data_IF_258986859133
#
_entry.id   IF_258986859133
#
_cell.length_a   1.000
_cell.length_b   1.000
_cell.length_c   1.000
_cell.angle_alpha   90.00
_cell.angle_beta   90.00
_cell.angle_gamma   90.00
#
_symmetry.space_group_name_H-M   'P 1'
#
loop_
_entity.id
_entity.type
_entity.pdbx_description
1 polymer ?
#
# COMPACT_ATOMS: atom_id res chain seq x y z
N UNK A 1 10.41 -19.35 13.49
CA UNK A 1 10.24 -18.76 12.26
C UNK A 1 10.17 -17.26 12.71
N UNK A 2 11.13 -16.52 11.57
CA UNK A 2 11.59 -15.21 11.98
C UNK A 2 10.39 -14.52 11.96
N UNK A 3 9.40 -13.47 12.25
CA UNK A 3 8.52 -12.97 12.37
C UNK A 3 9.20 -11.56 11.30
N UNK A 4 9.91 -11.28 10.86
CA UNK A 4 10.37 -10.41 9.51
C UNK A 4 9.24 -9.41 8.81
N UNK A 5 8.48 -8.78 9.81
CA UNK A 5 8.12 -7.68 9.21
C UNK A 5 8.59 -6.62 8.64
N UNK A 6 7.79 -5.95 7.65
CA UNK A 6 8.36 -4.66 6.88
C UNK A 6 7.30 -3.28 7.33
N UNK A 7 7.76 -2.51 7.62
CA UNK A 7 7.10 -0.99 7.34
C UNK A 7 6.75 -0.55 6.33
N UNK A 8 4.88 -0.56 6.10
CA UNK A 8 4.65 0.31 5.12
C UNK A 8 3.98 1.34 5.29
N UNK A 9 4.17 2.41 4.56
CA UNK A 9 3.67 3.76 4.78
C UNK A 9 2.35 3.86 3.17
N UNK A 10 1.41 3.98 3.39
CA UNK A 10 0.37 4.51 2.60
C UNK A 10 -0.06 5.46 2.01
N UNK A 11 -0.05 6.02 1.09
CA UNK A 11 -0.25 7.31 0.46
C UNK A 11 -1.57 7.69 -0.58
N UNK A 12 -2.30 8.55 -0.11
CA UNK A 12 -3.64 8.72 -0.90
C UNK A 12 -3.03 8.98 -2.46
N UNK A 13 -4.67 9.55 -3.18
CA UNK A 13 -3.94 9.85 -4.47
C UNK A 13 -3.83 11.58 -4.65
N UNK A 14 -4.25 11.72 -3.57
CA UNK A 14 -4.11 13.58 -3.30
C UNK A 14 -2.47 13.46 -2.55
N UNK A 15 -1.17 12.29 -2.37
CA UNK A 15 -0.15 12.24 -2.45
C UNK A 15 -0.32 12.40 -0.69
N UNK A 16 -1.14 12.54 0.11
CA UNK A 16 -1.50 12.72 1.30
C UNK A 16 -0.93 11.09 1.82
N UNK A 17 -0.27 10.81 2.90
CA UNK A 17 -0.30 10.01 3.97
C UNK A 17 -1.71 9.16 4.84
N UNK A 18 -2.01 8.33 4.12
CA UNK A 18 -3.10 7.55 4.53
C UNK A 18 -3.25 7.35 6.20
N UNK A 19 -2.16 5.99 6.04
CA UNK A 19 -1.86 5.32 7.41
C UNK A 19 -0.23 4.76 7.05
N UNK A 20 0.51 3.88 8.29
CA UNK A 20 1.50 3.49 8.51
C UNK A 20 1.39 2.79 8.85
N UNK A 21 2.20 0.94 8.80
CA UNK A 21 1.81 -0.16 9.64
C UNK A 21 2.93 -1.08 9.19
N UNK A 22 2.78 -2.11 10.16
CA UNK A 22 3.78 -3.43 10.20
C UNK A 22 2.87 -4.64 9.05
N UNK A 23 3.50 -4.99 8.07
CA UNK A 23 2.80 -5.80 6.79
C UNK A 23 3.89 -7.10 7.44
N UNK A 24 3.50 -8.50 6.90
CA UNK A 24 4.52 -9.21 6.88
C UNK A 24 4.28 -9.48 5.33
N UNK A 25 5.57 -10.04 4.66
CA UNK A 25 6.30 -10.13 3.07
C UNK A 25 5.80 -11.37 2.80
N UNK A 26 5.31 -11.63 1.24
CA UNK A 26 4.73 -12.50 0.71
C UNK A 26 6.20 -12.83 0.40
N UNK A 27 6.59 -14.30 0.40
CA UNK A 27 7.74 -15.15 -0.32
C UNK A 27 9.24 -14.16 0.25
N UNK A 28 9.17 -13.63 1.60
CA UNK A 28 9.92 -12.77 1.65
C UNK A 28 10.29 -11.83 0.66
N UNK A 29 9.70 -11.19 0.10
CA UNK A 29 9.22 -10.02 -0.19
C UNK A 29 8.21 -8.89 0.41
N UNK A 30 7.84 -7.80 0.35
CA UNK A 30 7.30 -6.82 0.30
C UNK A 30 6.33 -7.36 -0.87
N UNK A 31 4.69 -7.08 -0.44
CA UNK A 31 3.42 -7.44 -1.08
C UNK A 31 3.84 -6.37 -2.42
N UNK A 32 2.93 -6.85 -3.59
CA UNK A 32 3.07 -5.70 -4.68
C UNK A 32 2.37 -4.92 -5.18
N UNK A 33 0.98 -5.75 -4.63
CA UNK A 33 -0.71 -4.85 -4.45
C UNK A 33 -0.80 -5.05 -3.56
N UNK A 34 -1.81 -4.20 -2.89
CA UNK A 34 -3.07 -4.81 -1.55
C UNK A 34 -4.06 -3.70 -1.72
N UNK A 35 -5.17 -4.41 -1.45
CA UNK A 35 -6.53 -3.52 -1.14
C UNK A 35 -6.58 -3.27 0.44
N UNK A 36 -7.03 -1.61 0.81
CA UNK A 36 -6.91 -0.98 2.27
C UNK A 36 -8.00 0.21 1.94
N UNK A 37 -8.82 0.33 3.00
CA UNK A 37 -10.05 1.10 3.10
C UNK A 37 -9.12 2.42 3.09
N UNK A 38 -9.33 3.41 2.44
CA UNK A 38 -8.91 4.65 1.97
C UNK A 38 -9.08 5.35 3.06
N UNK A 39 -8.38 6.49 3.29
CA UNK A 39 -8.69 7.86 4.41
C UNK A 39 -9.54 8.30 3.98
N UNK A 40 -10.81 8.68 2.40
CA UNK A 40 -11.53 9.64 2.42
C UNK A 40 -13.54 9.21 3.35
N UNK A 41 -13.69 7.34 2.65
CA UNK A 41 -14.67 7.26 3.34
C UNK A 41 -14.85 5.84 3.87
N UNK A 42 -13.56 5.20 3.76
CA UNK A 42 -13.78 3.84 4.12
C UNK A 42 -14.00 3.04 3.01
N UNK A 43 -13.74 3.44 1.62
CA UNK A 43 -14.21 2.58 0.47
C UNK A 43 -12.36 1.85 0.49
N UNK A 44 -12.52 0.31 -0.41
CA UNK A 44 -11.19 -0.32 -0.57
C UNK A 44 -10.69 0.40 -1.50
N UNK A 45 -9.46 0.66 -1.69
CA UNK A 45 -8.82 1.67 -2.26
C UNK A 45 -7.45 0.06 -2.28
N UNK A 46 -6.89 0.15 -3.78
CA UNK A 46 -5.72 -0.80 -4.21
C UNK A 46 -4.36 0.39 -4.37
N UNK A 47 -3.42 -0.13 -3.70
CA UNK A 47 -2.14 0.64 -3.68
C UNK A 47 -1.09 -0.37 -4.17
N UNK A 48 -0.25 0.16 -4.45
CA UNK A 48 0.33 -0.37 -5.35
C UNK A 48 1.60 -0.17 -4.64
N UNK A 49 2.99 -1.16 -4.70
CA UNK A 49 4.56 -0.66 -4.10
C UNK A 49 4.89 0.43 -4.79
N UNK A 50 5.24 1.27 -4.60
CA UNK A 50 5.94 2.18 -5.36
C UNK A 50 7.45 1.24 -5.65
N UNK A 51 7.84 0.81 -6.85
CA UNK A 51 9.45 0.33 -7.46
C UNK A 51 10.40 1.22 -6.99
N UNK A 52 10.34 2.58 -6.19
CA UNK A 52 11.37 2.81 -6.04
C UNK A 52 12.02 3.00 -4.49
N UNK A 53 10.95 2.77 -3.55
CA UNK A 53 11.18 2.68 -2.79
C UNK A 53 11.09 1.12 -1.84
N UNK A 54 10.67 -0.25 -3.03
CA UNK A 54 10.72 -1.37 -2.88
C UNK A 54 11.74 -2.01 -1.65
N UNK A 55 13.00 -1.21 -2.09
CA UNK A 55 14.15 -1.93 -0.87
C UNK A 55 14.38 -0.54 0.20
N UNK A 56 13.24 -0.08 0.79
CA UNK A 56 13.58 1.22 1.62
C UNK A 56 12.93 0.59 2.86
N UNK A 57 13.11 1.30 3.62
CA UNK A 57 12.23 1.22 5.22
C UNK A 57 12.20 2.49 5.53
N UNK A 58 10.59 3.16 5.73
CA UNK A 58 9.56 2.45 5.40
C UNK A 58 9.41 1.88 3.37
N UNK A 59 8.61 1.10 2.99
CA UNK A 59 8.28 1.08 1.51
C UNK A 59 7.28 2.02 1.65
N UNK A 60 6.98 2.40 0.29
CA UNK A 60 5.61 3.38 0.04
C UNK A 60 4.31 2.81 -0.71
N UNK A 61 3.56 2.45 -0.34
CA UNK A 61 2.66 1.97 -1.30
C UNK A 61 1.66 3.29 -1.51
N UNK A 62 1.15 3.41 -2.93
CA UNK A 62 0.45 4.86 -3.62
C UNK A 62 -0.77 4.14 -4.20
N UNK A 63 -2.14 4.32 -3.54
CA UNK A 63 -3.16 4.70 -4.17
C UNK A 63 -3.10 4.80 -5.87
N UNK A 64 -4.26 3.46 -6.06
CA UNK A 64 -3.95 3.72 -8.09
C UNK A 64 -5.52 3.77 -8.26
N UNK A 65 -6.50 4.27 -7.30
CA UNK A 65 -7.41 4.50 -7.85
C UNK A 65 -8.63 3.53 -6.85
N UNK A 66 -9.67 3.74 -6.67
CA UNK A 66 -10.94 2.82 -6.64
C UNK A 66 -10.85 1.60 -7.63
N UNK A 67 -11.12 0.43 -7.44
CA UNK A 67 -11.11 -0.41 -8.27
C UNK A 67 -12.69 -0.70 -9.18
N UNK A 68 -12.83 0.45 -9.34
CA UNK A 68 -14.47 0.85 -9.56
C UNK A 68 -15.04 1.88 -10.75
N UNK A 69 -14.56 2.61 -11.21
CA UNK A 69 -14.28 3.60 -12.16
C UNK A 69 -14.02 3.56 -13.68
N UNK A 70 -14.09 2.17 -14.01
CA UNK A 70 -14.52 2.09 -15.65
C UNK A 70 -15.82 2.37 -16.01
N UNK A 71 -15.87 3.70 -16.30
CA UNK A 71 -17.05 4.47 -16.89
C UNK A 71 -16.39 4.29 -18.60
N UNK A 72 -17.01 2.97 -19.14
CA UNK A 72 -17.26 2.94 -19.85
C UNK A 72 -18.68 3.07 -20.55
#
# INVERSE_FOLDING_TARGET
MSDATYTASFVGEDGAEVSTEQLEPIAGAPVKSLTRPGAADGEDITYELDPETADSDPVVYRATGVAGHDYS
#
